data_IF_902725977028
#
_entry.id   IF_902725977028
#
_cell.length_a   1.000
_cell.length_b   1.000
_cell.length_c   1.000
_cell.angle_alpha   90.00
_cell.angle_beta   90.00
_cell.angle_gamma   90.00
#
_symmetry.space_group_name_H-M   'P 1'
#
loop_
_entity.id
_entity.type
_entity.pdbx_description
1 polymer ?
#
# COMPACT_ATOMS: atom_id res chain seq x y z
N UNK A 1 0.26 -30.78 11.33
CA UNK A 1 -0.04 -31.04 9.87
C UNK A 1 -1.26 -29.86 10.14
N UNK A 2 -1.70 -28.94 9.75
CA UNK A 2 -2.13 -27.92 10.56
C UNK A 2 -3.35 -27.88 8.67
N UNK A 3 -4.69 -28.11 8.87
CA UNK A 3 -5.50 -28.46 7.90
C UNK A 3 -5.83 -27.33 7.86
N UNK A 4 -5.94 -27.32 6.51
CA UNK A 4 -6.37 -25.82 5.08
C UNK A 4 -7.00 -24.91 5.74
N UNK A 5 -6.68 -23.64 5.90
CA UNK A 5 -8.46 -22.69 6.00
C UNK A 5 -8.87 -22.97 5.49
N UNK A 6 -10.02 -22.71 5.82
CA UNK A 6 -11.50 -23.04 4.68
C UNK A 6 -11.50 -22.05 4.20
N UNK A 7 -11.95 -22.16 2.59
CA UNK A 7 -12.39 -20.75 2.04
C UNK A 7 -13.05 -19.78 2.78
N UNK A 8 -13.42 -18.50 2.82
CA UNK A 8 -14.29 -17.46 3.09
C UNK A 8 -14.94 -17.64 2.55
N UNK A 9 -15.99 -17.50 2.76
CA UNK A 9 -17.62 -16.81 1.86
C UNK A 9 -17.29 -15.58 1.04
N UNK A 10 -17.12 -15.10 -0.14
CA UNK A 10 -16.62 -14.21 -1.16
C UNK A 10 -17.82 -13.20 -1.01
N UNK A 11 -17.75 -12.65 -0.32
CA UNK A 11 -18.63 -11.82 -0.75
C UNK A 11 -18.71 -10.20 -1.84
N UNK A 12 -19.73 -9.43 -2.19
CA UNK A 12 -19.04 -8.81 -3.56
C UNK A 12 -18.35 -6.99 -3.11
N UNK A 13 -18.65 -6.81 -2.10
CA UNK A 13 -18.30 -5.90 -1.33
C UNK A 13 -17.05 -6.01 -0.59
N UNK A 14 -15.83 -6.43 -0.84
CA UNK A 14 -14.69 -6.37 -0.09
C UNK A 14 -13.60 -5.80 -1.06
N UNK A 15 -12.83 -5.23 0.42
CA UNK A 15 -11.39 -4.53 -0.09
C UNK A 15 -10.06 -5.59 0.91
N UNK A 16 -9.30 -6.19 -0.18
CA UNK A 16 -8.42 -7.36 -0.05
C UNK A 16 -6.85 -6.92 0.33
N UNK A 17 -5.86 -7.03 1.73
CA UNK A 17 -5.07 -6.51 1.73
C UNK A 17 -4.11 -7.26 2.39
N UNK A 18 -2.57 -7.43 2.21
CA UNK A 18 -1.60 -8.33 3.14
C UNK A 18 -1.80 -8.18 4.45
N UNK A 19 -2.17 -8.59 5.48
CA UNK A 19 -2.16 -8.23 6.76
C UNK A 19 -1.67 -9.36 7.57
N UNK A 20 -1.36 -8.90 9.02
CA UNK A 20 -1.29 -9.58 10.50
C UNK A 20 -1.87 -8.97 11.15
N UNK A 21 -2.49 -10.04 12.38
CA UNK A 21 -2.42 -9.32 13.67
C UNK A 21 -2.09 -7.78 14.08
N UNK A 22 -0.66 -7.46 13.66
CA UNK A 22 0.55 -6.33 14.24
C UNK A 22 0.32 -5.52 12.52
N UNK A 23 0.27 -5.82 11.23
CA UNK A 23 0.54 -5.11 10.28
C UNK A 23 -0.29 -5.52 8.95
N UNK A 24 -0.51 -4.33 8.29
CA UNK A 24 -1.15 -4.05 7.21
C UNK A 24 -0.64 -3.17 5.89
N UNK A 25 -0.35 -3.86 4.85
CA UNK A 25 0.41 -3.64 3.75
C UNK A 25 -0.34 -2.79 2.65
N UNK A 26 0.10 -1.68 2.57
CA UNK A 26 -0.93 -0.47 1.82
C UNK A 26 0.44 -0.07 0.54
N UNK A 27 -0.05 0.09 -0.76
CA UNK A 27 0.24 0.99 -2.23
C UNK A 27 0.53 1.70 -2.08
N UNK A 28 1.15 2.48 -2.61
CA UNK A 28 1.05 3.91 -3.41
C UNK A 28 2.38 4.26 -4.39
N UNK A 29 1.69 5.21 -5.02
CA UNK A 29 2.44 5.53 -6.07
C UNK A 29 3.19 7.09 -5.97
N UNK A 30 4.21 7.10 -6.33
CA UNK A 30 5.35 8.42 -6.50
C UNK A 30 5.71 8.51 -6.74
N UNK A 31 6.35 9.87 -7.60
CA UNK A 31 7.65 10.32 -8.44
C UNK A 31 8.80 9.31 -8.10
N UNK A 32 9.52 9.53 -9.09
CA UNK A 32 10.96 8.63 -8.03
C UNK A 32 11.79 9.29 -7.27
N UNK A 33 11.81 10.58 -6.95
CA UNK A 33 12.22 11.45 -6.43
C UNK A 33 12.20 11.17 -4.50
N UNK A 34 10.54 10.99 -4.44
CA UNK A 34 10.02 10.44 -3.09
C UNK A 34 10.48 9.10 -2.91
N UNK A 35 10.66 7.97 -4.32
CA UNK A 35 9.93 6.74 -4.20
C UNK A 35 11.54 6.08 -3.78
N UNK A 36 12.59 6.67 -4.30
CA UNK A 36 14.00 6.26 -4.03
C UNK A 36 14.18 6.79 -2.93
N UNK A 37 14.14 8.07 -2.43
CA UNK A 37 14.24 8.74 -1.12
C UNK A 37 13.96 7.62 -0.05
N UNK A 38 13.05 7.15 -0.03
CA UNK A 38 11.74 6.39 0.93
C UNK A 38 12.53 5.19 1.28
N UNK A 39 12.99 4.48 -0.14
CA UNK A 39 13.13 3.17 0.03
C UNK A 39 14.79 3.27 0.50
N UNK A 40 15.43 4.19 0.20
CA UNK A 40 16.90 4.28 0.24
C UNK A 40 16.72 4.29 2.31
N UNK A 41 16.08 5.19 2.86
CA UNK A 41 15.30 5.42 4.23
C UNK A 41 14.65 4.58 4.67
N UNK A 42 14.54 3.42 4.16
CA UNK A 42 13.16 3.02 4.83
C UNK A 42 12.18 3.28 5.68
N UNK A 43 11.39 4.09 5.37
CA UNK A 43 10.94 4.61 5.81
C UNK A 43 10.38 6.63 4.37
N UNK A 44 9.19 6.84 4.82
CA UNK A 44 8.62 8.46 4.20
C UNK A 44 9.63 9.48 4.66
N UNK A 45 10.40 10.22 3.92
CA UNK A 45 11.36 11.11 4.26
C UNK A 45 11.23 12.08 3.03
N UNK A 46 11.57 13.35 3.22
CA UNK A 46 11.19 14.84 2.11
C UNK A 46 11.95 14.12 1.23
N UNK A 47 11.50 14.24 0.09
CA UNK A 47 10.80 15.27 -0.28
C UNK A 47 8.65 15.17 -0.25
N UNK A 48 8.66 13.64 0.29
CA UNK A 48 7.35 13.43 0.60
C UNK A 48 7.10 14.57 2.16
N UNK A 49 5.46 14.96 1.99
CA UNK A 49 5.02 15.78 2.74
C UNK A 49 3.65 14.85 3.50
N UNK A 50 3.94 15.14 4.57
CA UNK A 50 2.91 14.32 5.37
C UNK A 50 1.81 15.22 5.47
N UNK A 51 1.61 16.54 4.82
CA UNK A 51 0.32 17.17 5.34
C UNK A 51 -0.85 16.68 4.13
N UNK A 52 -0.53 15.94 3.35
CA UNK A 52 -1.13 15.66 2.18
C UNK A 52 -2.30 14.36 2.10
N UNK A 53 -3.47 14.67 2.33
CA UNK A 53 -4.32 13.85 2.49
C UNK A 53 -4.17 12.86 1.13
N UNK A 54 -3.68 11.54 1.44
CA UNK A 54 -3.57 10.73 0.35
C UNK A 54 -4.77 9.35 0.41
N UNK A 55 -5.85 9.00 -0.21
CA UNK A 55 -6.52 7.45 -0.05
C UNK A 55 -5.42 6.40 0.22
N UNK A 56 -5.49 5.68 1.21
CA UNK A 56 -4.59 4.14 1.10
C UNK A 56 -4.94 3.30 0.40
N UNK A 57 -4.32 2.61 -0.61
CA UNK A 57 -4.71 1.42 -1.36
C UNK A 57 -4.16 -0.12 -0.91
N UNK A 58 -5.08 -0.69 0.21
CA UNK A 58 -4.65 -2.35 0.21
C UNK A 58 -4.53 -3.45 -0.56
N UNK A 59 -4.95 -3.00 -1.74
CA UNK A 59 -4.39 -3.75 -2.79
C UNK A 59 -3.70 -3.57 -4.12
N UNK A 60 -2.66 -3.94 -4.34
CA UNK A 60 -1.83 -4.01 -5.58
C UNK A 60 -1.98 -3.52 -6.45
N UNK A 61 -3.13 -4.25 -7.36
CA UNK A 61 -3.82 -4.50 -8.64
C UNK A 61 -4.74 -3.29 -8.83
N UNK A 62 -5.53 -2.50 -7.31
CA UNK A 62 -5.98 -1.10 -7.50
C UNK A 62 -4.86 0.05 -7.71
N UNK A 63 -4.06 -0.33 -6.95
CA UNK A 63 -2.78 0.87 -7.02
C UNK A 63 -2.29 0.56 -8.98
N UNK A 64 -1.79 -0.42 -8.92
CA UNK A 64 -1.47 -0.46 -10.22
C UNK A 64 -2.65 0.16 -11.42
N UNK A 65 -3.97 -0.27 -11.03
CA UNK A 65 -5.17 0.36 -12.43
C UNK A 65 -5.47 1.90 -12.17
N UNK A 66 -4.87 2.45 -10.85
CA UNK A 66 -5.31 3.91 -10.83
C UNK A 66 -3.70 4.54 -11.18
N UNK A 67 -2.95 3.88 -11.29
CA UNK A 67 -1.34 4.79 -11.71
C UNK A 67 -0.92 4.83 -13.15
N UNK A 68 -1.77 4.15 -14.16
CA UNK A 68 -1.70 3.43 -15.34
C UNK A 68 -1.16 2.72 -15.39
N UNK A 69 -0.82 1.36 -14.02
CA UNK A 69 0.61 0.85 -14.25
C UNK A 69 1.71 1.21 -14.41
N UNK A 70 1.65 2.54 -13.48
CA UNK A 70 3.26 2.91 -13.03
C UNK A 70 3.60 4.27 -14.90
N UNK A 71 2.48 4.09 -15.44
CA UNK A 71 3.01 5.05 -17.11
C UNK A 71 2.43 6.51 -16.55
N UNK A 72 1.61 6.81 -15.34
CA UNK A 72 0.95 7.76 -15.20
C UNK A 72 2.03 9.03 -14.35
N UNK A 73 2.27 10.49 -15.09
CA UNK A 73 3.21 11.18 -14.77
C UNK A 73 3.02 11.41 -13.21
N UNK A 74 4.69 11.37 -12.71
CA UNK A 74 4.39 10.94 -10.94
C UNK A 74 3.92 10.34 -10.21
N UNK A 75 3.79 8.75 -10.82
CA UNK A 75 2.69 8.07 -9.89
C UNK A 75 4.24 7.17 -10.74
N UNK A 76 4.57 6.99 -11.00
CA UNK A 76 5.89 6.04 -11.77
C UNK A 76 6.40 4.43 -11.06
N UNK A 77 6.48 4.93 -9.94
CA UNK A 77 7.16 4.29 -9.00
C UNK A 77 5.91 3.61 -7.74
N UNK A 78 5.67 2.38 -7.58
CA UNK A 78 5.06 2.23 -6.66
C UNK A 78 5.61 1.26 -5.33
N UNK A 79 5.20 2.12 -4.53
CA UNK A 79 5.65 1.32 -3.02
C UNK A 79 4.79 0.68 -1.90
N UNK A 80 5.53 -0.81 -1.74
CA UNK A 80 4.64 -1.57 -0.57
C UNK A 80 5.06 -1.01 1.12
N UNK A 81 4.06 -0.19 1.34
CA UNK A 81 4.36 0.24 2.49
C UNK A 81 3.68 -0.92 3.75
N UNK A 82 4.50 -1.26 4.72
CA UNK A 82 3.84 -1.92 5.71
C UNK A 82 3.80 -0.54 6.97
N UNK A 83 2.39 -0.87 7.25
CA UNK A 83 1.70 0.01 8.63
C UNK A 83 1.55 -0.82 9.62
N UNK A 84 1.99 -0.33 11.34
CA UNK A 84 1.62 -1.22 12.14
C UNK A 84 -0.13 -0.67 12.17
N UNK A 85 -0.55 -2.39 12.60
CA UNK A 85 -1.78 -2.07 12.75
C UNK A 85 -2.99 -1.05 13.07
N UNK A 86 -2.35 -0.63 14.62
CA UNK A 86 -2.89 0.08 15.45
C UNK A 86 -2.82 1.47 14.87
N UNK A 87 -1.69 2.20 14.40
CA UNK A 87 -1.59 2.86 13.93
C UNK A 87 -2.96 3.53 11.99
N UNK A 88 -3.57 1.95 11.70
CA UNK A 88 -4.33 2.07 10.69
C UNK A 88 -5.61 2.06 10.95
N UNK A 89 -6.00 1.31 12.32
CA UNK A 89 -7.37 1.42 12.87
C UNK A 89 -7.79 2.52 13.19
N UNK A 90 -7.11 3.55 13.87
CA UNK A 90 -7.24 4.96 14.29
C UNK A 90 -8.03 5.83 13.52
#
# INVERSE_FOLDING_TARGET
MSAPEQPRERTLRELRALYSARSIVVYQAYPRSIALAALEAQRLVPPFRLERTTWIKPSFLWMMYRSAWGRKSGQEHILKITLHRDDFDW
#
